data_IF_666631175173
#
_entry.id   IF_666631175173
#
_cell.length_a   1.000
_cell.length_b   1.000
_cell.length_c   1.000
_cell.angle_alpha   90.00
_cell.angle_beta   90.00
_cell.angle_gamma   90.00
#
_symmetry.space_group_name_H-M   'P 1'
#
loop_
_entity.id
_entity.type
_entity.pdbx_description
1 polymer ?
#
# COMPACT_ATOMS: atom_id res chain seq x y z
N UNK A 1 -22.58 27.18 -42.05
CA UNK A 1 -22.35 28.41 -41.96
C UNK A 1 -23.09 29.14 -41.14
N UNK A 2 -22.08 29.96 -40.80
CA UNK A 2 -21.07 30.34 -39.64
C UNK A 2 -20.79 30.99 -38.20
N UNK A 3 -19.29 30.12 -37.69
CA UNK A 3 -19.22 30.54 -36.57
C UNK A 3 -18.54 32.38 -36.30
N UNK A 4 -19.11 32.71 -35.15
CA UNK A 4 -17.43 33.22 -33.79
C UNK A 4 -17.94 32.94 -32.33
N UNK A 5 -17.87 32.00 -30.96
CA UNK A 5 -16.73 32.28 -30.60
C UNK A 5 -16.54 33.45 -29.54
N UNK A 6 -16.69 33.09 -28.79
CA UNK A 6 -16.72 33.29 -27.39
C UNK A 6 -15.13 33.61 -26.57
N UNK A 7 -14.41 34.56 -26.13
CA UNK A 7 -13.32 33.83 -25.56
C UNK A 7 -13.24 33.59 -24.34
N UNK A 8 -12.39 32.70 -23.81
CA UNK A 8 -11.42 32.49 -22.55
C UNK A 8 -10.35 33.39 -22.15
N UNK A 9 -10.49 33.69 -21.11
CA UNK A 9 -9.46 34.59 -20.92
C UNK A 9 -8.22 33.80 -20.00
N UNK A 10 -6.75 33.72 -20.57
CA UNK A 10 -5.44 33.10 -19.37
C UNK A 10 -5.94 33.49 -17.79
N UNK A 11 -5.66 33.13 -16.36
CA UNK A 11 -4.84 33.81 -15.71
C UNK A 11 -3.69 33.35 -15.86
N UNK A 12 -3.06 34.69 -15.41
CA UNK A 12 -1.39 34.39 -15.09
C UNK A 12 -1.51 33.40 -14.13
N UNK A 13 -0.11 32.84 -14.03
CA UNK A 13 0.41 31.74 -12.60
C UNK A 13 0.98 33.14 -12.02
N UNK A 14 0.24 33.70 -10.94
CA UNK A 14 1.51 34.30 -9.82
C UNK A 14 2.93 33.28 -9.16
N UNK A 15 3.64 34.63 -8.63
CA UNK A 15 4.67 34.12 -8.84
C UNK A 15 5.53 32.83 -7.44
N UNK A 16 4.19 32.19 -6.10
CA UNK A 16 4.41 31.82 -5.78
C UNK A 16 4.68 30.32 -6.05
N UNK A 17 4.06 29.49 -7.12
CA UNK A 17 3.93 28.39 -7.72
C UNK A 17 5.89 27.66 -7.94
N UNK A 18 6.85 28.54 -8.14
CA UNK A 18 8.14 28.20 -8.64
C UNK A 18 8.73 27.75 -7.76
N UNK A 19 8.54 28.44 -6.40
CA UNK A 19 9.03 27.88 -4.96
C UNK A 19 8.36 26.46 -5.13
N UNK A 20 7.38 26.07 -4.93
CA UNK A 20 6.93 24.40 -4.57
C UNK A 20 7.37 23.67 -5.75
N UNK A 21 7.81 24.04 -7.45
CA UNK A 21 8.18 22.94 -7.96
C UNK A 21 9.47 23.01 -8.03
N UNK A 22 10.20 23.50 -7.46
CA UNK A 22 11.37 23.50 -7.24
C UNK A 22 12.03 22.48 -5.53
N UNK A 23 11.13 22.31 -4.97
CA UNK A 23 11.54 22.02 -3.14
C UNK A 23 11.03 20.05 -3.53
N UNK A 24 10.56 20.01 -4.62
CA UNK A 24 10.36 18.29 -4.82
C UNK A 24 11.01 17.56 -5.81
N UNK A 25 12.78 18.06 -5.93
CA UNK A 25 13.44 17.58 -6.63
C UNK A 25 15.19 16.98 -5.64
N UNK A 26 14.58 16.61 -4.66
CA UNK A 26 16.00 16.32 -3.26
C UNK A 26 15.17 15.53 -2.36
N UNK A 27 15.41 14.12 -2.86
CA UNK A 27 14.59 13.00 -1.90
C UNK A 27 15.59 11.96 -2.62
N UNK A 28 17.13 12.01 -2.14
CA UNK A 28 18.41 11.05 -2.28
C UNK A 28 17.81 10.16 -1.62
N UNK A 29 17.84 8.91 -2.44
CA UNK A 29 17.35 7.17 -1.47
C UNK A 29 18.97 6.81 -1.10
N UNK A 30 18.81 6.96 0.37
CA UNK A 30 19.95 6.20 1.26
C UNK A 30 20.13 4.80 0.81
N UNK A 31 20.98 4.11 -0.15
CA UNK A 31 20.92 3.15 -0.32
C UNK A 31 21.49 2.04 0.71
N UNK A 32 21.32 1.27 1.20
CA UNK A 32 22.10 0.13 2.40
C UNK A 32 20.96 -1.22 2.50
N UNK A 33 20.95 -1.49 1.81
CA UNK A 33 20.96 -3.16 1.97
C UNK A 33 21.23 -4.07 0.74
N UNK A 34 21.65 -4.88 1.11
CA UNK A 34 22.61 -5.99 0.30
C UNK A 34 21.68 -6.50 -0.98
N UNK A 35 21.76 -6.47 -2.53
CA UNK A 35 21.48 -7.05 -3.35
C UNK A 35 22.06 -7.38 -4.30
N UNK A 36 22.27 -8.50 -4.64
CA UNK A 36 22.92 -9.21 -5.79
C UNK A 36 22.58 -8.61 -6.69
N UNK A 37 23.11 -7.89 -8.11
CA UNK A 37 23.33 -6.99 -9.00
C UNK A 37 22.75 -8.49 -9.91
N UNK A 38 22.05 -8.75 -11.04
CA UNK A 38 21.92 -10.15 -12.19
C UNK A 38 22.09 -9.33 -13.49
N UNK A 39 22.10 -7.67 -13.56
CA UNK A 39 22.26 -7.04 -14.74
C UNK A 39 23.38 -6.25 -14.62
N UNK A 40 24.74 -6.42 -16.15
CA UNK A 40 25.49 -5.28 -16.00
C UNK A 40 24.90 -3.57 -16.21
N UNK A 41 26.10 -2.68 -15.74
CA UNK A 41 25.61 -1.55 -15.72
C UNK A 41 25.64 -0.73 -16.83
N UNK A 42 24.88 -0.07 -17.63
CA UNK A 42 25.07 0.94 -19.12
C UNK A 42 25.93 1.48 -18.67
N UNK A 43 26.90 1.89 -19.15
CA UNK A 43 27.92 3.10 -19.16
C UNK A 43 27.33 4.24 -19.95
N UNK A 44 27.60 5.48 -19.94
CA UNK A 44 26.99 6.72 -20.23
C UNK A 44 28.48 6.79 -21.10
N UNK A 45 28.51 6.67 -22.53
CA UNK A 45 29.65 7.31 -23.15
C UNK A 45 29.35 8.76 -22.75
N UNK A 46 30.32 9.32 -22.34
CA UNK A 46 30.48 10.75 -22.15
C UNK A 46 31.87 11.39 -23.68
N UNK A 47 30.56 12.26 -24.68
CA UNK A 47 31.29 12.56 -25.46
C UNK A 47 32.47 13.80 -24.91
N UNK A 48 33.89 13.84 -25.10
CA UNK A 48 34.82 14.79 -24.94
C UNK A 48 34.47 16.23 -24.91
N UNK A 49 34.76 17.08 -24.08
CA UNK A 49 34.67 18.39 -24.55
C UNK A 49 36.17 19.04 -23.76
N UNK A 50 37.39 19.04 -23.36
CA UNK A 50 38.70 19.63 -23.13
C UNK A 50 38.39 20.76 -23.45
N UNK A 51 39.08 22.09 -22.37
CA UNK A 51 40.17 22.31 -21.77
C UNK A 51 40.06 23.61 -20.81
N UNK A 52 40.65 23.94 -19.77
CA UNK A 52 42.49 23.95 -19.13
C UNK A 52 42.26 23.71 -17.54
N UNK A 53 43.11 22.95 -17.41
CA UNK A 53 43.64 23.24 -15.71
C UNK A 53 45.26 23.84 -15.67
N UNK A 54 45.17 25.09 -15.08
CA UNK A 54 46.62 25.69 -14.55
C UNK A 54 46.87 25.45 -13.17
N UNK A 55 48.34 24.36 -12.98
CA UNK A 55 48.75 24.23 -11.97
C UNK A 55 50.24 24.26 -11.43
N UNK A 56 50.46 25.63 -10.80
CA UNK A 56 52.05 25.73 -10.16
C UNK A 56 52.07 26.79 -9.08
N UNK A 57 52.77 26.80 -8.35
CA UNK A 57 53.54 25.91 -7.56
C UNK A 57 53.86 25.90 -6.50
N UNK A 58 54.86 24.41 -5.92
CA UNK A 58 55.02 24.28 -3.91
C UNK A 58 56.38 24.54 -3.95
N UNK A 59 57.30 25.60 -3.37
CA UNK A 59 58.44 25.66 -2.82
C UNK A 59 58.26 25.91 -1.26
N UNK A 60 59.49 25.49 -0.56
CA UNK A 60 59.40 25.49 1.21
C UNK A 60 60.38 26.38 1.60
N UNK A 61 60.77 26.45 2.28
CA UNK A 61 62.40 26.93 3.06
C UNK A 61 63.05 28.63 2.33
N UNK A 62 63.03 29.92 3.42
CA UNK A 62 63.64 30.21 3.09
C UNK A 62 64.07 31.21 4.76
N UNK A 63 65.36 30.81 5.74
CA UNK A 63 65.47 31.47 6.64
C UNK A 63 66.36 33.03 6.88
N UNK A 64 66.19 34.06 8.00
CA UNK A 64 66.86 34.90 8.28
C UNK A 64 66.62 35.73 9.66
N UNK A 65 67.68 35.91 10.35
CA UNK A 65 67.52 36.16 11.88
C UNK A 65 68.06 37.92 11.70
N UNK A 66 66.87 38.71 12.61
CA UNK A 66 67.18 39.63 13.12
C UNK A 66 66.91 40.32 14.76
N UNK A 67 67.64 40.32 15.39
CA UNK A 67 67.17 40.37 16.87
C UNK A 67 66.74 41.96 17.36
N UNK A 68 66.87 41.87 18.97
CA UNK A 68 66.41 43.41 19.27
C UNK A 68 64.79 43.66 19.44
N UNK A 69 64.18 44.80 20.12
CA UNK A 69 65.00 44.94 21.19
C UNK A 69 64.00 45.01 22.65
N UNK A 70 64.32 45.31 23.95
CA UNK A 70 64.20 44.72 25.40
C UNK A 70 62.63 45.90 25.70
N UNK A 71 62.37 45.27 26.89
CA UNK A 71 62.26 46.04 28.25
C UNK A 71 60.51 47.28 27.90
N UNK A 72 59.43 46.82 28.58
CA UNK A 72 58.95 47.46 29.55
C UNK A 72 58.42 47.08 30.58
N UNK A 73 58.23 47.78 31.92
CA UNK A 73 58.43 47.15 33.07
C UNK A 73 56.80 46.75 33.76
N UNK A 74 57.14 45.38 34.53
CA UNK A 74 56.95 44.70 35.72
C UNK A 74 54.96 45.26 35.96
N UNK A 75 54.23 44.59 36.70
CA UNK A 75 53.67 44.79 38.40
C UNK A 75 52.97 43.52 38.56
N UNK A 76 53.24 43.28 39.85
CA UNK A 76 52.30 42.43 40.82
C UNK A 76 51.14 41.55 41.04
N UNK A 77 51.64 40.03 41.22
CA UNK A 77 49.91 39.36 42.10
C UNK A 77 48.44 40.02 41.80
N UNK A 78 47.90 39.24 41.34
CA UNK A 78 46.54 38.59 42.10
C UNK A 78 46.40 37.07 41.68
N UNK A 79 46.07 36.29 43.39
CA UNK A 79 45.35 35.08 43.65
C UNK A 79 44.25 34.84 42.78
N UNK A 80 43.70 34.36 41.56
CA UNK A 80 42.85 32.85 41.38
C UNK A 80 42.63 31.86 40.92
N UNK A 81 42.79 30.31 41.87
CA UNK A 81 42.64 29.26 41.53
C UNK A 81 41.26 28.82 41.38
N UNK A 82 40.92 28.92 39.95
CA UNK A 82 39.66 28.40 39.54
C UNK A 82 39.16 26.83 39.54
N UNK A 83 39.67 26.21 40.30
CA UNK A 83 39.13 24.74 40.22
C UNK A 83 37.69 24.52 39.96
N UNK A 84 37.72 24.66 38.56
CA UNK A 84 36.32 24.02 38.32
C UNK A 84 35.97 22.69 38.21
N UNK A 85 35.87 21.85 39.61
CA UNK A 85 35.42 20.67 39.50
C UNK A 85 33.97 20.23 38.56
N UNK A 86 34.01 20.04 37.48
CA UNK A 86 33.18 20.38 36.41
C UNK A 86 32.39 19.15 36.73
N UNK A 87 31.14 19.47 36.75
CA UNK A 87 30.05 18.20 37.39
C UNK A 87 29.48 16.97 35.67
N UNK A 88 30.50 17.75 34.47
CA UNK A 88 29.95 17.16 33.18
C UNK A 88 30.00 15.61 33.45
N UNK A 89 30.53 14.94 34.62
CA UNK A 89 30.22 13.53 34.48
C UNK A 89 29.08 13.30 34.95
N UNK A 90 28.32 13.81 35.81
CA UNK A 90 26.82 13.86 35.92
C UNK A 90 25.79 14.11 35.27
N UNK A 91 26.48 15.15 34.17
CA UNK A 91 25.42 15.66 33.07
C UNK A 91 25.58 14.27 32.03
N UNK A 92 26.36 13.39 32.01
CA UNK A 92 26.93 12.55 31.34
C UNK A 92 25.92 11.57 31.47
N UNK A 93 25.97 11.02 32.70
CA UNK A 93 25.31 9.61 33.32
C UNK A 93 23.46 10.14 33.08
N UNK A 94 23.02 11.54 33.52
CA UNK A 94 21.83 11.75 32.93
C UNK A 94 21.54 11.71 31.55
N UNK A 95 22.16 12.30 30.60
CA UNK A 95 21.88 12.00 29.27
C UNK A 95 21.97 10.39 28.96
N UNK A 96 22.96 9.14 29.27
CA UNK A 96 22.90 8.36 29.19
C UNK A 96 21.62 7.21 29.78
N UNK A 97 21.00 7.83 31.10
CA UNK A 97 20.22 7.32 31.80
C UNK A 97 19.10 7.88 30.79
N UNK A 98 18.87 8.96 30.36
CA UNK A 98 17.56 9.13 29.25
C UNK A 98 17.63 8.59 28.19
N UNK A 99 18.44 8.30 27.57
CA UNK A 99 18.68 7.83 26.39
C UNK A 99 18.37 6.12 27.10
N UNK A 100 18.90 5.74 27.75
CA UNK A 100 18.59 3.98 28.31
C UNK A 100 17.26 4.13 28.42
N UNK A 101 16.84 4.93 29.51
CA UNK A 101 15.08 4.79 29.53
C UNK A 101 13.98 5.00 28.37
N UNK A 102 14.78 6.14 27.09
CA UNK A 102 14.22 6.04 25.97
C UNK A 102 14.00 4.40 25.11
N UNK A 103 15.67 3.85 24.87
CA UNK A 103 15.57 2.67 24.45
C UNK A 103 14.75 1.21 25.26
N UNK A 104 14.63 1.35 26.77
CA UNK A 104 13.96 0.31 27.32
C UNK A 104 12.54 0.82 27.10
N UNK A 105 12.18 1.87 26.61
CA UNK A 105 10.54 2.43 26.72
C UNK A 105 10.12 2.19 25.25
N UNK A 106 10.96 2.00 24.00
CA UNK A 106 10.42 1.37 23.00
C UNK A 106 10.97 -0.38 22.70
N UNK A 107 11.54 -0.76 23.82
CA UNK A 107 11.95 -2.00 23.34
C UNK A 107 10.70 -3.27 24.31
N UNK A 108 10.36 -2.20 25.71
CA UNK A 108 8.91 -3.22 26.18
C UNK A 108 7.83 -2.68 25.60
N UNK A 109 7.73 -1.20 25.31
CA UNK A 109 6.19 -1.06 23.88
C UNK A 109 6.16 -1.84 22.71
N UNK A 110 7.15 -1.93 22.15
CA UNK A 110 7.51 -3.23 20.83
C UNK A 110 7.36 -4.81 20.97
N UNK A 111 8.00 -5.28 22.11
CA UNK A 111 7.43 -6.66 22.44
C UNK A 111 6.12 -6.12 23.35
N UNK A 112 5.89 -5.17 23.99
CA UNK A 112 3.56 -5.80 24.28
C UNK A 112 3.22 -5.40 22.95
N UNK A 113 3.60 -4.91 22.44
CA UNK A 113 2.63 -4.89 20.88
C UNK A 113 2.30 -5.70 20.20
N UNK A 114 3.64 -6.76 19.91
CA UNK A 114 3.51 -7.56 18.79
C UNK A 114 3.02 -8.63 19.76
N UNK A 115 3.37 -9.07 20.67
CA UNK A 115 2.68 -10.10 21.34
C UNK A 115 1.14 -10.94 21.62
N UNK A 116 0.52 -9.13 21.23
CA UNK A 116 -0.81 -8.84 21.73
C UNK A 116 -1.61 -8.74 20.14
N UNK A 117 -1.10 -8.49 19.32
CA UNK A 117 -1.13 -8.23 17.81
C UNK A 117 -1.30 -9.36 17.06
N UNK A 118 -0.31 -10.53 17.35
CA UNK A 118 0.03 -12.02 17.23
C UNK A 118 -1.14 -12.76 17.81
N UNK A 119 -1.63 -12.62 18.94
CA UNK A 119 -2.80 -13.21 19.66
C UNK A 119 -3.98 -13.01 19.51
N UNK A 120 -4.13 -11.75 18.90
CA UNK A 120 -5.79 -11.46 18.07
C UNK A 120 -5.85 -11.85 16.70
N UNK A 121 -4.61 -11.83 16.29
CA UNK A 121 -4.76 -11.85 15.02
C UNK A 121 -4.69 -13.76 14.37
N UNK A 122 -4.30 -14.37 15.52
CA UNK A 122 -4.51 -15.68 15.47
C UNK A 122 -6.05 -16.16 15.70
N UNK A 123 -6.59 -14.92 16.99
CA UNK A 123 -7.88 -15.35 17.20
C UNK A 123 -9.47 -14.82 16.21
N UNK A 124 -8.67 -14.09 15.56
CA UNK A 124 -9.45 -13.65 14.79
C UNK A 124 -9.52 -14.51 13.10
N UNK A 125 -8.79 -15.34 12.56
CA UNK A 125 -7.87 -16.20 12.28
C UNK A 125 -9.13 -18.03 12.59
N UNK A 126 -8.64 -18.09 13.84
CA UNK A 126 -9.56 -18.93 14.09
C UNK A 126 -11.11 -18.61 13.88
N UNK A 127 -11.98 -17.71 14.91
CA UNK A 127 -13.23 -17.12 15.10
C UNK A 127 -13.69 -17.28 13.12
N UNK A 128 -12.99 -16.77 11.79
CA UNK A 128 -12.95 -16.90 10.51
C UNK A 128 -13.24 -18.47 10.03
N UNK A 129 -12.38 -19.57 10.39
CA UNK A 129 -12.29 -20.55 10.00
C UNK A 129 -13.57 -21.65 10.55
N UNK A 130 -14.03 -21.16 11.76
CA UNK A 130 -14.85 -22.30 12.29
C UNK A 130 -16.10 -21.51 11.53
N UNK A 131 -15.91 -19.94 11.63
CA UNK A 131 -17.46 -19.25 11.07
C UNK A 131 -17.30 -19.78 9.60
N UNK A 132 -16.51 -20.01 8.70
CA UNK A 132 -16.43 -20.43 7.33
C UNK A 132 -17.09 -21.97 7.16
N UNK A 133 -16.60 -22.96 8.28
CA UNK A 133 -17.27 -24.44 7.80
C UNK A 133 -18.67 -24.55 8.25
N UNK A 134 -18.81 -23.39 8.87
CA UNK A 134 -20.65 -23.65 9.49
C UNK A 134 -21.21 -23.06 8.11
N UNK A 135 -20.35 -21.93 7.25
CA UNK A 135 -21.49 -21.71 6.02
C UNK A 135 -21.09 -22.85 5.22
N UNK A 136 -20.08 -23.44 4.71
CA UNK A 136 -19.33 -24.47 3.93
C UNK A 136 -20.28 -26.07 4.18
N UNK A 137 -21.06 -26.00 5.58
CA UNK A 137 -21.60 -27.38 5.71
C UNK A 137 -23.16 -26.97 6.12
N UNK A 138 -23.52 -26.27 5.22
CA UNK A 138 -25.39 -25.34 5.01
C UNK A 138 -25.14 -26.55 4.10
N UNK A 139 -26.51 -26.70 3.54
CA UNK A 139 -27.26 -27.38 2.67
C UNK A 139 -26.87 -26.89 1.06
N UNK A 140 -26.72 -25.23 1.40
CA UNK A 140 -27.35 -24.79 0.34
C UNK A 140 -25.67 -24.41 -0.99
N UNK A 141 -24.51 -24.92 0.35
CA UNK A 141 -22.95 -25.32 -0.60
C UNK A 141 -22.44 -26.20 -0.04
N UNK A 142 -23.05 -27.58 0.17
CA UNK A 142 -23.09 -28.57 -0.02
C UNK A 142 -21.91 -28.90 -0.87
N UNK A 143 -22.11 -28.67 -2.16
CA UNK A 143 -21.21 -29.18 -3.31
C UNK A 143 -20.27 -28.63 -3.71
N UNK A 144 -19.53 -27.59 -2.81
CA UNK A 144 -18.32 -27.23 -2.95
C UNK A 144 -17.55 -28.03 -2.88
N UNK A 145 -16.21 -27.51 -3.96
CA UNK A 145 -14.94 -28.65 -3.88
C UNK A 145 -14.03 -28.19 -2.85
N UNK A 146 -12.98 -29.14 -3.04
CA UNK A 146 -12.27 -29.20 -1.58
C UNK A 146 -11.35 -28.05 -1.99
N UNK A 147 -10.72 -27.51 -3.43
CA UNK A 147 -10.25 -26.96 -3.79
C UNK A 147 -10.20 -25.70 -3.59
N UNK A 148 -11.46 -25.34 -3.71
CA UNK A 148 -12.48 -23.70 -3.04
C UNK A 148 -12.59 -23.52 -1.46
N UNK A 149 -13.07 -24.97 -1.18
CA UNK A 149 -12.32 -25.05 0.78
C UNK A 149 -10.69 -24.62 1.12
N UNK A 150 -10.16 -24.98 -0.02
CA UNK A 150 -8.51 -24.73 0.63
C UNK A 150 -8.11 -23.23 0.23
N UNK A 151 -9.14 -22.36 -1.08
CA UNK A 151 -8.70 -21.56 -0.93
C UNK A 151 -9.39 -20.65 -0.01
N UNK A 152 -10.34 -21.08 0.68
CA UNK A 152 -11.12 -19.73 1.65
C UNK A 152 -10.15 -19.75 3.01
N UNK A 153 -9.66 -21.58 3.11
CA UNK A 153 -8.31 -21.18 4.11
C UNK A 153 -6.92 -19.87 3.65
N UNK A 154 -6.70 -20.42 2.67
CA UNK A 154 -5.79 -19.30 2.36
C UNK A 154 -6.13 -17.75 2.02
N UNK A 155 -7.14 -17.70 1.56
CA UNK A 155 -7.94 -16.15 1.67
C UNK A 155 -7.80 -15.50 3.40
N UNK A 156 -8.35 -16.62 4.16
CA UNK A 156 -8.41 -16.24 6.08
C UNK A 156 -6.97 -16.20 6.11
N UNK A 157 -5.95 -16.89 5.94
CA UNK A 157 -4.20 -16.82 6.36
C UNK A 157 -3.75 -15.11 5.71
N UNK A 158 -4.55 -14.75 4.38
CA UNK A 158 -3.76 -13.72 3.49
C UNK A 158 -4.39 -12.73 4.51
N UNK A 159 -5.46 -13.17 5.05
CA UNK A 159 -6.35 -11.54 5.39
C UNK A 159 -5.75 -11.39 7.04
N UNK A 160 -5.69 -12.29 8.13
CA UNK A 160 -5.73 -12.19 9.05
C UNK A 160 -4.13 -12.59 9.90
N UNK A 161 -3.51 -13.67 9.21
CA UNK A 161 -2.06 -13.66 9.67
C UNK A 161 -1.40 -13.02 8.71
N UNK A 162 -0.97 -12.41 7.97
CA UNK A 162 -0.39 -12.07 7.17
C UNK A 162 0.11 -10.42 7.64
N UNK A 163 -0.05 -9.62 8.60
CA UNK A 163 -0.40 -7.87 8.89
C UNK A 163 0.82 -7.38 7.93
N UNK A 164 1.58 -7.46 7.58
CA UNK A 164 2.62 -6.72 6.85
C UNK A 164 1.79 -6.60 5.23
N UNK A 165 1.16 -7.86 5.04
CA UNK A 165 0.60 -7.79 3.31
C UNK A 165 -0.72 -6.43 3.57
N UNK A 166 -0.58 -5.61 2.74
CA UNK A 166 -1.54 -4.38 2.52
C UNK A 166 -2.24 -4.68 1.28
N UNK A 167 -2.16 -5.33 0.07
CA UNK A 167 -2.52 -5.43 -0.78
C UNK A 167 -3.57 -6.03 -1.24
N UNK A 168 -4.99 -5.40 -2.08
CA UNK A 168 -6.44 -5.91 -1.77
C UNK A 168 -5.88 -7.87 -2.36
N UNK A 169 -6.79 -8.21 -2.06
CA UNK A 169 -7.29 -9.66 -2.39
C UNK A 169 -8.61 -9.47 -3.19
N UNK A 170 -8.99 -9.64 -4.20
CA UNK A 170 -9.92 -9.83 -5.47
C UNK A 170 -10.08 -11.28 -5.77
N UNK A 171 -11.62 -11.79 -5.46
CA UNK A 171 -11.96 -13.25 -5.50
C UNK A 171 -13.52 -12.84 -6.49
N UNK A 172 -13.16 -13.52 -7.68
CA UNK A 172 -14.14 -13.52 -8.28
C UNK A 172 -15.24 -15.06 -8.21
N UNK A 173 -16.18 -15.11 -8.32
CA UNK A 173 -17.28 -16.10 -8.16
C UNK A 173 -17.97 -16.27 -8.82
N UNK A 174 -18.52 -17.68 -9.57
CA UNK A 174 -19.25 -18.26 -10.52
C UNK A 174 -20.24 -19.26 -10.11
N UNK A 175 -21.19 -19.39 -10.81
CA UNK A 175 -22.00 -20.79 -10.43
C UNK A 175 -23.54 -19.99 -10.06
N UNK A 176 -24.30 -20.68 -9.72
CA UNK A 176 -26.11 -20.60 -9.18
C UNK A 176 -26.05 -20.13 -7.74
N UNK A 177 -25.18 -20.38 -6.93
CA UNK A 177 -25.29 -19.75 -5.42
C UNK A 177 -24.30 -18.66 -5.41
N UNK A 178 -23.38 -17.85 -6.21
CA UNK A 178 -22.03 -16.89 -5.87
C UNK A 178 -22.80 -15.95 -5.10
N UNK A 179 -23.68 -15.59 -5.36
CA UNK A 179 -24.56 -14.31 -4.72
C UNK A 179 -24.23 -14.24 -3.07
N UNK A 180 -25.31 -15.72 -2.55
CA UNK A 180 -25.29 -15.91 -1.19
C UNK A 180 -24.23 -16.34 -1.00
N UNK A 181 -23.18 -17.00 -1.41
CA UNK A 181 -22.35 -17.87 -1.55
C UNK A 181 -21.28 -16.37 -0.47
N UNK A 182 -20.94 -15.18 -1.60
CA UNK A 182 -20.84 -13.80 -1.13
C UNK A 182 -20.35 -13.23 -0.05
N UNK A 183 -22.12 -12.78 0.03
CA UNK A 183 -22.68 -12.18 0.72
C UNK A 183 -22.68 -13.03 2.25
N UNK A 184 -22.62 -14.21 2.42
CA UNK A 184 -22.03 -14.89 3.53
C UNK A 184 -20.76 -15.15 4.03
N UNK A 185 -20.00 -14.99 3.18
CA UNK A 185 -18.40 -15.47 3.09
C UNK A 185 -17.91 -13.50 4.06
N UNK A 186 -18.67 -12.86 3.01
CA UNK A 186 -18.09 -11.22 3.70
C UNK A 186 -18.51 -11.29 4.85
N UNK A 187 -19.79 -11.82 5.70
CA UNK A 187 -20.20 -11.78 6.62
C UNK A 187 -19.28 -12.19 7.75
N UNK A 188 -18.61 -13.46 7.31
CA UNK A 188 -17.69 -13.61 8.45
C UNK A 188 -16.53 -13.24 8.19
N UNK A 189 -15.94 -12.52 7.58
CA UNK A 189 -14.72 -11.68 7.47
C UNK A 189 -15.39 -10.63 8.18
N UNK A 190 -16.80 -10.41 7.89
CA UNK A 190 -16.94 -8.82 8.97
C UNK A 190 -16.96 -9.19 10.07
N UNK A 191 -17.74 -10.38 10.90
CA UNK A 191 -17.53 -11.08 12.04
C UNK A 191 -16.81 -11.31 12.69
N UNK A 192 -15.52 -12.16 12.13
CA UNK A 192 -14.21 -12.20 12.35
C UNK A 192 -13.10 -10.79 13.44
N UNK A 193 -13.75 -9.57 12.91
CA UNK A 193 -12.78 -8.47 13.23
C UNK A 193 -12.73 -8.40 14.54
N UNK A 194 -11.76 -7.92 15.44
CA UNK A 194 -11.64 -7.74 16.56
C UNK A 194 -12.02 -6.07 16.78
N UNK A 195 -11.60 -5.56 16.37
CA UNK A 195 -12.62 -3.78 16.24
C UNK A 195 -14.10 -4.16 16.23
N UNK A 196 -14.80 -2.90 16.89
CA UNK A 196 -16.32 -3.04 16.81
C UNK A 196 -16.98 -2.88 15.61
N UNK A 197 -18.22 -2.80 14.91
CA UNK A 197 -18.44 -2.57 13.44
C UNK A 197 -18.79 -1.17 14.02
N UNK A 198 -18.04 -0.15 13.76
CA UNK A 198 -18.18 0.92 13.52
C UNK A 198 -19.20 1.19 12.30
N UNK A 199 -20.45 1.80 12.36
CA UNK A 199 -21.37 0.82 11.08
C UNK A 199 -21.19 1.88 10.08
N UNK A 200 -20.52 0.78 8.66
CA UNK A 200 -21.09 0.82 7.46
C UNK A 200 -21.41 -0.63 7.52
N UNK A 201 -22.83 -1.06 7.03
CA UNK A 201 -23.58 -2.55 6.77
C UNK A 201 -22.99 -3.79 5.87
N UNK A 202 -23.36 -4.66 5.99
CA UNK A 202 -23.08 -5.87 5.53
C UNK A 202 -24.32 -5.65 3.97
N UNK A 203 -23.73 -4.41 3.28
CA UNK A 203 -24.30 -4.08 2.20
C UNK A 203 -23.39 -4.81 1.16
N UNK A 204 -23.99 -5.30 0.25
CA UNK A 204 -23.58 -5.58 -1.32
C UNK A 204 -23.99 -4.46 -2.37
N UNK A 205 -22.76 -4.31 -2.62
CA UNK A 205 -23.17 -3.29 -3.86
C UNK A 205 -23.52 -4.08 -5.03
N UNK A 206 -25.00 -3.97 -5.31
CA UNK A 206 -25.37 -4.76 -6.62
C UNK A 206 -25.39 -3.02 -7.71
N UNK A 207 -24.65 -4.51 -8.99
CA UNK A 207 -24.30 -3.95 -10.34
C UNK A 207 -25.52 -3.79 -11.15
N UNK A 208 -26.27 -2.58 -11.78
CA UNK A 208 -27.34 -2.47 -12.02
C UNK A 208 -26.92 -2.34 -13.55
N UNK A 209 -27.37 -1.97 -14.80
CA UNK A 209 -27.03 -2.08 -16.26
C UNK A 209 -26.52 -0.50 -16.44
N UNK A 210 -26.88 0.20 -15.78
CA UNK A 210 -26.72 1.56 -15.75
C UNK A 210 -25.22 1.89 -14.91
N UNK A 211 -25.46 1.43 -13.75
CA UNK A 211 -24.09 1.68 -12.76
C UNK A 211 -22.97 2.19 -13.51
N UNK A 212 -22.78 3.25 -12.94
CA UNK A 212 -21.68 3.99 -13.11
C UNK A 212 -20.25 4.66 -12.65
N UNK A 213 -19.11 4.80 -13.15
CA UNK A 213 -17.86 4.81 -13.01
C UNK A 213 -18.01 5.87 -11.20
N UNK A 214 -18.48 6.73 -11.33
CA UNK A 214 -18.49 7.33 -9.91
C UNK A 214 -19.66 7.10 -8.81
N UNK A 215 -20.63 6.10 -9.08
CA UNK A 215 -21.11 5.94 -8.54
C UNK A 215 -20.52 4.08 -7.42
N UNK A 216 -19.84 3.27 -8.48
CA UNK A 216 -19.29 2.26 -8.05
C UNK A 216 -17.95 2.64 -7.16
N UNK A 217 -17.67 3.77 -7.84
CA UNK A 217 -16.41 4.11 -6.57
C UNK A 217 -16.54 4.42 -5.44
N UNK A 218 -17.41 5.76 -5.74
CA UNK A 218 -18.13 6.01 -4.04
C UNK A 218 -19.10 4.95 -3.11
N UNK A 219 -19.59 3.81 -3.62
CA UNK A 219 -20.19 3.10 -2.99
C UNK A 219 -19.23 1.84 -1.96
N UNK A 220 -17.94 1.47 -3.30
CA UNK A 220 -16.87 0.96 -2.81
C UNK A 220 -16.10 2.29 -1.61
N UNK A 221 -15.61 2.80 -1.59
CA UNK A 221 -15.73 3.71 -0.74
C UNK A 221 -16.42 4.38 0.57
N UNK A 222 -17.88 4.46 0.73
CA UNK A 222 -18.55 3.97 1.36
C UNK A 222 -18.17 2.81 2.50
N UNK A 223 -18.75 1.67 1.69
CA UNK A 223 -18.46 0.25 2.35
C UNK A 223 -16.58 0.11 2.64
N UNK A 224 -15.68 0.54 2.04
CA UNK A 224 -14.46 0.26 2.56
C UNK A 224 -13.35 1.60 3.33
N UNK A 225 -14.60 2.52 3.15
CA UNK A 225 -14.19 3.68 4.65
C UNK A 225 -12.84 4.29 4.16
N UNK A 226 -12.15 4.89 4.88
CA UNK A 226 -11.35 6.16 4.68
C UNK A 226 -9.80 5.49 4.58
N UNK A 227 -8.92 5.12 3.63
CA UNK A 227 -7.48 4.96 3.57
C UNK A 227 -7.22 4.99 5.11
N UNK A 228 -6.50 4.19 5.42
CA UNK A 228 -5.94 4.51 6.98
C UNK A 228 -4.24 3.20 6.74
N UNK A 229 -2.85 4.02 6.88
CA UNK A 229 -2.28 3.65 7.08
C UNK A 229 -1.61 2.41 8.30
N UNK A 230 -2.53 2.84 9.40
CA UNK A 230 -2.31 2.40 11.14
C UNK A 230 -3.69 0.67 10.55
N UNK A 231 -4.48 0.72 9.30
CA UNK A 231 -5.16 -0.48 9.44
C UNK A 231 -5.16 -1.49 9.97
N UNK A 232 -5.13 -2.14 10.86
CA UNK A 232 -5.24 -3.83 11.50
C UNK A 232 -6.00 -4.54 10.94
N UNK A 233 -7.40 -4.78 11.06
CA UNK A 233 -8.49 -4.95 10.61
C UNK A 233 -8.66 -5.08 9.21
N UNK A 234 -9.32 -6.41 8.39
CA UNK A 234 -9.31 -5.98 6.94
C UNK A 234 -10.33 -5.13 6.51
N UNK A 235 -10.83 -4.65 5.67
CA UNK A 235 -11.81 -4.19 5.25
C UNK A 235 -12.33 -5.43 3.86
N UNK A 236 -13.66 -5.35 3.76
CA UNK A 236 -14.56 -6.63 2.82
C UNK A 236 -15.97 -5.91 2.17
N UNK A 237 -16.16 -5.95 0.87
CA UNK A 237 -17.53 -5.70 0.27
C UNK A 237 -17.54 -6.46 -0.94
N UNK A 238 -18.94 -6.47 -1.38
CA UNK A 238 -18.83 -7.60 -2.04
C UNK A 238 -19.43 -6.84 -2.89
N UNK A 239 -19.42 -7.09 -4.70
CA UNK A 239 -19.67 -6.82 -5.81
C UNK A 239 -20.96 -7.46 -6.68
N UNK A 240 -21.98 -7.08 -6.66
CA UNK A 240 -22.72 -8.81 -7.19
C UNK A 240 -22.63 -8.39 -9.01
N UNK A 241 -22.63 -9.33 -9.66
CA UNK A 241 -23.20 -9.15 -11.52
C UNK A 241 -22.23 -8.50 -11.82
N UNK A 242 -20.73 -8.34 -11.58
CA UNK A 242 -19.66 -7.38 -12.13
C UNK A 242 -19.80 -7.64 -14.14
N UNK A 243 -20.51 -8.79 -14.59
CA UNK A 243 -20.38 -8.78 -16.02
C UNK A 243 -21.37 -7.87 -16.54
N UNK A 244 -22.39 -7.25 -15.80
CA UNK A 244 -23.60 -6.47 -15.78
C UNK A 244 -22.74 -4.81 -15.94
N UNK A 245 -21.27 -4.71 -15.68
CA UNK A 245 -21.18 -3.45 -15.40
C UNK A 245 -20.65 -2.82 -17.04
N UNK A 246 -21.09 -1.15 -17.09
CA UNK A 246 -20.76 -0.36 -17.84
C UNK A 246 -18.85 -0.58 -18.15
N UNK A 247 -18.31 -0.35 -19.37
CA UNK A 247 -17.03 -0.32 -19.19
C UNK A 247 -16.05 0.59 -18.44
N UNK A 248 -16.50 2.24 -18.28
CA UNK A 248 -15.69 3.23 -17.48
C UNK A 248 -15.85 2.90 -16.26
N UNK A 249 -17.02 1.90 -15.47
CA UNK A 249 -17.11 1.64 -14.18
C UNK A 249 -16.01 0.58 -13.87
N UNK A 250 -16.03 -0.67 -15.09
CA UNK A 250 -14.95 -2.25 -14.83
C UNK A 250 -13.59 -1.17 -14.44
N UNK A 251 -12.94 -0.35 -14.97
CA UNK A 251 -11.84 0.81 -14.74
C UNK A 251 -11.86 0.98 -13.48
N UNK A 252 -13.02 0.87 -12.69
CA UNK A 252 -12.62 1.30 -11.64
C UNK A 252 -12.24 -0.10 -10.39
N UNK A 253 -12.65 -1.11 -10.89
CA UNK A 253 -11.84 -1.90 -10.14
C UNK A 253 -10.74 -2.90 -10.33
N UNK A 254 -10.02 -2.00 -11.46
CA UNK A 254 -8.96 -2.42 -11.98
C UNK A 254 -7.62 -1.15 -10.87
N UNK A 255 -8.59 0.12 -10.17
CA UNK A 255 -7.93 0.77 -9.19
C UNK A 255 -8.04 0.18 -7.97
N UNK A 256 -8.85 -0.45 -7.47
CA UNK A 256 -9.41 -1.49 -6.32
C UNK A 256 -8.86 -2.50 -5.90
N UNK A 257 -8.22 -3.03 -7.04
CA UNK A 257 -7.98 -4.67 -7.12
C UNK A 257 -6.22 -4.18 -7.36
N UNK A 258 -5.46 -3.31 -7.92
CA UNK A 258 -4.18 -2.66 -8.20
C UNK A 258 -3.24 -3.52 -6.88
N UNK A 259 -2.41 -3.80 -7.12
CA UNK A 259 -1.45 -4.28 -5.88
C UNK A 259 0.01 -3.73 -5.17
N UNK A 260 0.28 -2.60 -6.41
CA UNK A 260 1.08 -1.16 -5.97
C UNK A 260 0.36 -0.05 -5.86
N UNK A 261 -0.77 0.75 -6.23
CA UNK A 261 -1.51 1.58 -6.10
C UNK A 261 -2.58 1.84 -5.53
N UNK A 262 -3.03 0.47 -4.72
CA UNK A 262 -4.65 0.41 -4.13
C UNK A 262 -4.87 1.59 -3.18
N UNK A 263 -6.47 2.22 -2.90
CA UNK A 263 -6.74 3.00 -2.41
C UNK A 263 -7.41 2.91 -0.90
N UNK A 264 -7.39 1.35 -0.65
CA UNK A 264 -7.75 0.93 0.72
C UNK A 264 -6.78 -0.15 1.14
N UNK A 265 -6.14 -0.26 2.13
CA UNK A 265 -5.23 -1.24 2.54
C UNK A 265 -6.27 -2.78 2.84
N UNK A 266 -5.63 -4.03 3.23
CA UNK A 266 -6.31 -5.30 3.73
C UNK A 266 -7.93 -4.96 2.90
N UNK A 267 -7.91 -4.69 1.77
CA UNK A 267 -9.00 -5.23 1.12
C UNK A 267 -9.61 -6.26 0.72
N UNK A 268 -10.64 -6.63 0.77
CA UNK A 268 -10.97 -8.07 0.09
C UNK A 268 -12.05 -7.83 -0.12
N UNK A 269 -12.50 -7.97 -1.77
CA UNK A 269 -13.38 -7.91 -2.73
C UNK A 269 -14.32 -9.22 -3.47
N UNK A 270 -14.99 -9.43 -2.93
CA UNK A 270 -15.49 -10.36 -3.53
C UNK A 270 -16.88 -10.18 -4.42
N UNK A 271 -16.34 -10.51 -5.90
CA UNK A 271 -17.08 -10.06 -6.93
C UNK A 271 -17.80 -11.31 -7.64
N UNK A 272 -18.86 -11.15 -8.03
CA UNK A 272 -19.85 -12.31 -8.89
C UNK A 272 -20.17 -11.91 -10.09
N UNK A 273 -19.71 -12.94 -11.00
CA UNK A 273 -20.76 -12.74 -12.26
C UNK A 273 -22.04 -13.45 -12.37
N UNK A 274 -22.94 -12.59 -13.25
CA UNK A 274 -24.42 -13.44 -13.38
C UNK A 274 -24.47 -15.26 -13.62
N UNK A 275 -25.56 -15.38 -13.07
CA UNK A 275 -25.76 -17.00 -13.55
C UNK A 275 -25.99 -17.58 -14.82
N UNK A 276 -25.12 -17.84 -15.35
CA UNK A 276 -24.79 -18.89 -17.02
C UNK A 276 -24.31 -20.05 -16.83
N UNK A 277 -26.10 -20.70 -16.90
CA UNK A 277 -25.71 -21.95 -16.98
C UNK A 277 -24.75 -22.85 -18.10
N UNK A 278 -23.74 -21.87 -18.66
CA UNK A 278 -22.68 -22.36 -19.97
C UNK A 278 -21.37 -22.65 -19.18
N UNK A 279 -21.26 -22.30 -17.61
CA UNK A 279 -20.36 -22.49 -16.67
C UNK A 279 -20.25 -23.88 -15.63
N UNK A 280 -21.43 -24.29 -15.80
CA UNK A 280 -21.41 -25.85 -15.37
C UNK A 280 -21.22 -26.55 -16.25
N UNK A 281 -20.77 -26.48 -17.75
CA UNK A 281 -20.83 -27.52 -18.63
C UNK A 281 -19.13 -28.26 -18.52
N UNK A 282 -18.79 -29.24 -19.14
CA UNK A 282 -17.91 -30.74 -18.61
C UNK A 282 -16.49 -30.26 -19.17
N UNK A 283 -16.24 -29.65 -20.05
CA UNK A 283 -14.90 -29.29 -21.11
C UNK A 283 -13.58 -28.34 -20.73
N UNK A 284 -14.12 -27.29 -20.44
CA UNK A 284 -13.05 -25.91 -19.89
C UNK A 284 -13.27 -26.19 -18.33
N UNK A 285 -12.06 -25.59 -17.87
CA UNK A 285 -11.99 -25.20 -16.10
C UNK A 285 -12.55 -24.18 -15.88
N UNK A 286 -13.17 -23.73 -14.88
CA UNK A 286 -14.35 -22.65 -14.36
C UNK A 286 -13.63 -21.77 -14.14
N UNK A 287 -12.87 -21.24 -13.79
CA UNK A 287 -11.72 -20.03 -13.86
C UNK A 287 -11.56 -19.37 -15.23
N UNK A 288 -11.80 -20.47 -16.37
CA UNK A 288 -11.14 -20.07 -17.64
C UNK A 288 -12.39 -19.68 -18.20
N UNK A 289 -13.76 -20.56 -17.42
CA UNK A 289 -14.82 -19.95 -18.25
C UNK A 289 -15.35 -18.91 -17.70
N UNK A 290 -15.49 -18.43 -16.53
CA UNK A 290 -15.08 -17.24 -15.55
C UNK A 290 -14.53 -16.08 -16.50
N UNK A 291 -13.15 -16.02 -16.52
CA UNK A 291 -12.46 -15.04 -17.37
C UNK A 291 -13.37 -14.88 -18.99
N UNK A 292 -13.57 -15.93 -19.30
CA UNK A 292 -13.75 -16.32 -21.15
C UNK A 292 -15.00 -15.25 -21.04
N UNK A 293 -16.05 -15.45 -20.39
CA UNK A 293 -17.29 -15.14 -19.78
C UNK A 293 -17.44 -13.66 -19.81
N UNK A 294 -16.45 -13.51 -18.66
CA UNK A 294 -16.50 -11.62 -18.50
C UNK A 294 -15.66 -11.16 -19.23
N UNK A 295 -15.09 -11.32 -20.20
CA UNK A 295 -13.93 -11.13 -20.98
C UNK A 295 -14.95 -10.98 -22.20
N UNK A 296 -15.84 -11.29 -22.43
CA UNK A 296 -17.29 -11.22 -23.49
C UNK A 296 -17.77 -10.27 -23.12
N UNK A 297 -18.51 -10.31 -22.21
CA UNK A 297 -19.78 -9.36 -21.68
C UNK A 297 -18.97 -7.69 -21.70
N UNK A 298 -17.50 -7.63 -21.48
CA UNK A 298 -17.06 -6.38 -20.96
C UNK A 298 -16.75 -5.76 -22.43
N UNK A 299 -16.29 -6.85 -22.96
CA UNK A 299 -16.01 -6.11 -24.70
C UNK A 299 -17.61 -5.50 -25.00
N UNK A 300 -18.55 -6.31 -24.98
CA UNK A 300 -19.96 -6.13 -25.26
C UNK A 300 -20.35 -4.92 -24.53
N UNK A 301 -19.79 -4.23 -23.51
CA UNK A 301 -20.00 -3.71 -22.90
C UNK A 301 -19.31 -1.86 -22.90
N UNK A 302 -18.79 -2.09 -24.19
CA UNK A 302 -17.78 -1.50 -25.32
C UNK A 302 -16.22 -1.30 -24.35
N UNK A 303 -16.08 -2.56 -24.12
CA UNK A 303 -14.17 -2.56 -23.77
C UNK A 303 -13.22 -3.24 -24.79
N UNK A 304 -11.99 -3.45 -24.60
CA UNK A 304 -11.21 -3.79 -25.77
C UNK A 304 -10.19 -5.21 -25.31
N UNK A 305 -9.87 -5.72 -26.16
CA UNK A 305 -8.99 -7.14 -25.91
C UNK A 305 -7.71 -6.63 -25.29
N UNK A 306 -7.05 -5.58 -25.46
CA UNK A 306 -5.88 -4.93 -24.65
C UNK A 306 -6.06 -4.47 -23.52
N UNK A 307 -7.22 -3.67 -22.60
CA UNK A 307 -7.84 -3.46 -21.83
C UNK A 307 -8.34 -4.03 -20.67
N UNK A 308 -8.95 -4.80 -21.26
CA UNK A 308 -9.44 -6.29 -20.14
C UNK A 308 -8.52 -6.95 -19.44
N UNK A 309 -7.23 -7.56 -19.63
CA UNK A 309 -6.28 -8.63 -19.43
C UNK A 309 -6.04 -8.07 -18.27
N UNK A 310 -5.20 -6.90 -17.99
CA UNK A 310 -4.73 -5.85 -16.79
C UNK A 310 -5.62 -5.72 -16.16
N UNK A 311 -6.69 -5.97 -16.39
CA UNK A 311 -8.02 -6.09 -15.10
C UNK A 311 -8.17 -7.27 -14.42
N UNK A 312 -8.23 -8.43 -15.66
CA UNK A 312 -8.34 -9.47 -15.01
C UNK A 312 -7.32 -10.16 -14.54
N UNK A 313 -6.00 -10.07 -14.59
CA UNK A 313 -4.57 -10.10 -13.93
C UNK A 313 -4.54 -9.67 -12.53
N UNK A 314 -5.77 -8.43 -11.94
CA UNK A 314 -5.44 -8.06 -10.62
C UNK A 314 -6.39 -9.34 -9.49
N UNK A 315 -7.39 -10.10 -10.28
CA UNK A 315 -8.36 -10.95 -9.67
C UNK A 315 -7.22 -11.94 -9.09
N UNK A 316 -7.32 -12.22 -7.77
CA UNK A 316 -6.36 -12.90 -6.62
C UNK A 316 -6.78 -14.47 -6.99
N UNK A 317 -7.92 -14.61 -6.96
CA UNK A 317 -8.37 -16.11 -6.88
C UNK A 317 -9.68 -16.52 -7.67
N UNK A 318 -10.29 -17.58 -7.97
CA UNK A 318 -11.43 -17.74 -8.58
C UNK A 318 -12.13 -18.95 -8.18
N UNK A 319 -13.48 -19.07 -7.85
CA UNK A 319 -14.15 -19.64 -6.88
C UNK A 319 -15.56 -19.95 -7.27
N UNK A 320 -16.32 -21.70 -7.45
CA UNK A 320 -17.49 -21.96 -8.25
C UNK A 320 -18.20 -22.68 -7.32
N UNK A 321 -19.49 -22.31 -7.48
CA UNK A 321 -20.60 -22.71 -6.04
C UNK A 321 -21.93 -23.01 -6.27
#
# INVERSE_FOLDING_TARGET
MVQTRKSFGNPNPTTADRNVRQKRRSLEISTSLNYQKVYPDLIETTSYATTIQTTEQQDDDDVYETENDDSFASSQCSDRSYLSDNDTWKYGLAVIGVILAIVLGVWITGIGSNGKQSSVAATSYQNYIDSIRHVLDSPKFSSISKDNRVLLKLIGRKVFLEPENLAPLVVLVGGKTAKEFCEAVNQVVQKAKSETPAGTGNKSIRVESDTNRAELHENLREILGPSLSSQSSPRSAVVLDVDLLKWDAVLVLHAFADHENYPVPKAVLFLTVSDDSSIDTTEESCDEKMVRFLTSRWIENGGSSDNIPPIIARISYFICV
#
